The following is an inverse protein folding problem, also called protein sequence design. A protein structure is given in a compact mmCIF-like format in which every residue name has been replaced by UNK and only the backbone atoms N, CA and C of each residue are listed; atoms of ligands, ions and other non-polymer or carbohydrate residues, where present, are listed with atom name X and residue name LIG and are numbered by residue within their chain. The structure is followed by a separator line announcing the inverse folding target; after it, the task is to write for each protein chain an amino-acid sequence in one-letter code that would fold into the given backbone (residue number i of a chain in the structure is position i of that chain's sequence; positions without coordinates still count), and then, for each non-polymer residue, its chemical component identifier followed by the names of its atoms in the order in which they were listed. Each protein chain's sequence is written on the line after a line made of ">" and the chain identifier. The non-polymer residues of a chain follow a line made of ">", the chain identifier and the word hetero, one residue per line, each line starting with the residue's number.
data_IF_333410003267
#
_entry.id   IF_333410003267
#
_cell.length_a   1.000
_cell.length_b   1.000
_cell.length_c   1.000
_cell.angle_alpha   90.00
_cell.angle_beta   90.00
_cell.angle_gamma   90.00
#
_symmetry.space_group_name_H-M   'P 1'
#
loop_
_entity.id
_entity.type
_entity.pdbx_description
1 polymer ?
#
# COMPACT_ATOMS: atom_id res chain seq x y z
N UNK A 1 30.50 14.87 13.36
CA UNK A 1 30.15 15.83 13.67
C UNK A 1 28.86 16.85 13.65
N UNK A 2 27.70 15.74 13.39
CA UNK A 2 25.91 15.86 13.13
C UNK A 2 25.55 15.11 14.62
N UNK A 3 26.49 14.21 14.93
CA UNK A 3 25.85 13.44 16.11
C UNK A 3 25.67 13.78 17.67
N UNK A 4 26.48 15.43 18.45
CA UNK A 4 26.08 15.66 18.80
C UNK A 4 25.17 16.93 19.00
N UNK A 5 24.64 17.41 17.77
CA UNK A 5 22.94 18.23 17.77
C UNK A 5 22.03 17.36 18.20
N UNK A 6 21.83 16.24 18.36
CA UNK A 6 20.55 15.23 18.07
C UNK A 6 20.32 15.16 19.60
N UNK A 7 21.21 15.36 20.73
CA UNK A 7 21.09 15.03 22.19
C UNK A 7 20.47 16.35 23.05
N UNK A 8 19.58 15.81 23.04
CA UNK A 8 18.79 16.40 24.59
C UNK A 8 17.75 17.57 24.05
N UNK A 9 17.15 17.47 23.25
CA UNK A 9 15.50 17.57 23.97
C UNK A 9 14.70 16.19 22.78
N UNK A 10 14.88 16.10 21.95
CA UNK A 10 14.57 15.22 20.97
C UNK A 10 14.21 14.07 20.90
N UNK A 11 15.70 13.49 21.53
CA UNK A 11 15.72 11.81 21.63
C UNK A 11 15.17 11.64 22.46
N UNK A 12 15.61 11.82 23.96
CA UNK A 12 14.88 11.97 25.35
C UNK A 12 13.47 12.21 25.24
N UNK A 13 12.56 12.92 24.55
CA UNK A 13 11.44 12.85 24.16
C UNK A 13 10.80 11.64 23.03
N UNK A 14 11.23 11.09 22.34
CA UNK A 14 11.34 10.46 21.71
C UNK A 14 11.23 8.84 22.15
N UNK A 15 12.26 8.63 23.10
CA UNK A 15 12.21 7.56 24.26
C UNK A 15 11.54 7.74 24.98
N UNK A 16 10.99 8.41 25.75
CA UNK A 16 9.81 8.54 26.58
C UNK A 16 8.71 8.53 25.72
N UNK A 17 8.10 8.75 24.79
CA UNK A 17 6.66 8.61 23.89
C UNK A 17 6.89 6.87 24.10
N UNK A 18 7.78 6.36 23.04
CA UNK A 18 8.10 4.67 22.45
C UNK A 18 7.99 3.84 23.86
N UNK A 19 8.74 4.17 24.88
CA UNK A 19 8.88 3.36 26.01
C UNK A 19 6.81 3.66 26.89
N UNK A 20 6.10 4.80 26.86
CA UNK A 20 5.67 4.92 27.87
C UNK A 20 3.87 4.60 26.56
N UNK A 21 4.28 3.95 25.23
CA UNK A 21 3.12 3.47 24.34
C UNK A 21 2.98 2.10 24.39
N UNK A 22 4.84 1.37 24.26
CA UNK A 22 4.91 0.06 24.42
C UNK A 22 4.82 -0.55 25.62
N UNK A 23 4.55 0.29 26.96
CA UNK A 23 4.98 0.00 28.14
C UNK A 23 6.50 -0.76 28.57
N UNK A 24 7.19 -0.17 27.69
CA UNK A 24 8.92 -0.90 28.07
C UNK A 24 9.40 0.24 28.96
N UNK A 25 11.09 0.07 29.42
CA UNK A 25 11.62 1.13 29.98
C UNK A 25 12.65 1.61 28.95
N UNK A 26 12.87 2.75 29.16
CA UNK A 26 13.65 3.15 27.94
C UNK A 26 14.66 3.11 27.73
N UNK A 27 15.35 2.26 28.59
CA UNK A 27 16.38 1.37 28.52
C UNK A 27 16.44 0.18 27.55
N UNK A 28 15.36 -0.50 27.45
CA UNK A 28 14.52 -1.05 26.61
C UNK A 28 14.79 -0.77 25.34
N UNK A 29 14.26 0.63 25.09
CA UNK A 29 14.67 1.02 23.12
C UNK A 29 15.64 1.43 22.93
N UNK A 30 16.20 0.59 21.85
CA UNK A 30 17.50 0.65 21.22
C UNK A 30 17.36 1.16 19.95
N UNK A 31 18.12 2.41 19.77
CA UNK A 31 18.18 3.09 17.82
C UNK A 31 19.40 2.61 17.53
N UNK A 32 19.24 2.18 16.02
CA UNK A 32 19.95 1.57 15.23
C UNK A 32 20.53 2.51 14.26
N UNK A 33 19.64 3.52 13.92
CA UNK A 33 19.72 4.19 12.88
C UNK A 33 18.97 5.19 12.94
N UNK A 34 19.28 6.87 12.73
CA UNK A 34 18.56 8.20 12.48
C UNK A 34 19.14 8.73 11.25
N UNK A 35 18.14 8.94 10.64
CA UNK A 35 19.06 9.61 8.94
C UNK A 35 17.52 11.05 9.08
N UNK A 36 18.09 12.07 8.19
CA UNK A 36 17.01 12.77 7.63
C UNK A 36 16.35 12.21 6.69
N UNK A 37 15.11 12.53 6.32
CA UNK A 37 14.55 12.06 5.57
C UNK A 37 14.41 12.98 4.32
N UNK A 38 14.90 13.02 3.54
CA UNK A 38 15.76 14.34 2.34
C UNK A 38 14.13 14.02 1.45
N UNK A 39 13.26 13.23 1.19
CA UNK A 39 12.22 13.56 0.10
C UNK A 39 11.19 13.81 0.49
N UNK A 40 10.80 13.97 1.87
CA UNK A 40 9.69 15.35 2.18
C UNK A 40 10.38 15.97 2.78
N UNK A 41 9.70 17.39 2.37
CA UNK A 41 9.52 18.56 1.98
C UNK A 41 9.68 19.42 4.12
N UNK A 42 10.72 19.63 4.60
CA UNK A 42 10.99 19.46 6.24
C UNK A 42 12.03 19.15 7.06
N UNK A 43 12.02 19.02 8.42
CA UNK A 43 12.86 18.84 9.33
C UNK A 43 12.33 17.07 9.43
N UNK A 44 12.23 16.56 8.93
CA UNK A 44 11.74 14.94 8.99
C UNK A 44 12.82 13.95 9.57
N UNK A 45 13.22 13.19 10.49
CA UNK A 45 13.87 12.21 10.73
C UNK A 45 13.46 10.86 10.30
N UNK A 46 13.97 9.94 9.96
CA UNK A 46 13.67 8.56 9.92
C UNK A 46 14.50 7.77 11.28
N UNK A 47 13.82 7.38 12.11
CA UNK A 47 14.59 6.90 13.26
C UNK A 47 14.46 5.46 12.88
N UNK A 48 14.87 4.72 13.02
CA UNK A 48 15.04 3.28 13.13
C UNK A 48 15.63 2.60 14.77
N UNK A 49 14.76 1.94 15.02
CA UNK A 49 14.58 1.17 16.66
C UNK A 49 14.11 0.03 16.44
N UNK A 50 14.83 -0.97 17.78
CA UNK A 50 14.04 -1.89 18.55
C UNK A 50 13.42 -1.64 19.76
N UNK A 51 12.48 -2.83 20.58
CA UNK A 51 12.32 -2.21 21.89
C UNK A 51 12.31 -3.84 22.44
N UNK A 52 12.64 -3.95 23.74
CA UNK A 52 11.99 -4.99 23.96
C UNK A 52 10.66 -5.16 25.59
N UNK A 53 10.00 -6.07 25.01
CA UNK A 53 8.94 -6.11 26.17
C UNK A 53 9.38 -6.53 27.27
N UNK A 54 8.96 -6.20 28.10
CA UNK A 54 9.61 -6.21 29.94
C UNK A 54 8.33 -7.40 30.58
N UNK A 55 7.47 -8.06 29.56
CA UNK A 55 6.56 -9.03 29.97
C UNK A 55 6.65 -10.32 29.19
N UNK A 56 7.30 -10.19 28.26
CA UNK A 56 8.01 -11.44 27.27
C UNK A 56 9.36 -11.74 27.67
N UNK A 57 10.35 -10.76 27.94
CA UNK A 57 11.89 -10.44 27.71
C UNK A 57 12.27 -10.91 26.44
N UNK A 58 10.93 -10.90 25.23
CA UNK A 58 11.50 -11.00 23.72
C UNK A 58 11.33 -9.25 23.42
N UNK A 59 12.21 -9.53 22.00
CA UNK A 59 11.67 -8.09 20.99
C UNK A 59 10.50 -7.74 20.73
N UNK A 60 9.65 -6.77 20.62
CA UNK A 60 8.69 -6.67 19.63
C UNK A 60 9.07 -7.04 18.04
N UNK A 61 8.37 -7.66 17.31
CA UNK A 61 8.05 -7.80 16.03
C UNK A 61 8.13 -5.98 15.10
N UNK A 62 8.34 -6.30 14.24
CA UNK A 62 8.22 -4.78 13.41
C UNK A 62 6.80 -4.58 13.18
N UNK A 63 5.82 -5.67 12.78
CA UNK A 63 4.32 -5.64 12.84
C UNK A 63 3.72 -5.23 14.13
N UNK A 64 4.20 -5.49 15.36
CA UNK A 64 3.65 -5.28 16.80
C UNK A 64 4.21 -3.77 16.76
N UNK A 65 5.42 -3.44 16.85
CA UNK A 65 5.78 -1.74 16.64
C UNK A 65 4.53 -1.18 16.23
N UNK A 66 4.66 -1.80 14.91
CA UNK A 66 3.98 -0.64 14.05
C UNK A 66 1.97 -0.37 14.45
N UNK A 67 1.97 -1.49 14.86
CA UNK A 67 0.22 -1.65 15.48
C UNK A 67 0.01 -0.82 16.97
N UNK A 68 1.40 -0.72 17.66
CA UNK A 68 0.70 -0.38 19.02
C UNK A 68 1.19 1.21 18.82
N UNK A 69 2.34 1.33 17.64
CA UNK A 69 2.29 3.06 17.75
C UNK A 69 1.73 3.67 16.89
N UNK A 70 0.77 3.00 15.93
CA UNK A 70 0.25 3.82 15.20
C UNK A 70 -1.40 3.77 15.87
N UNK A 71 -1.87 2.95 16.61
CA UNK A 71 -3.02 2.61 17.59
C UNK A 71 -3.04 3.52 19.01
N UNK A 72 -1.92 4.27 19.13
CA UNK A 72 -1.57 5.10 20.22
C UNK A 72 -0.49 6.03 19.93
N UNK A 73 -0.89 6.67 18.77
CA UNK A 73 -0.28 7.39 18.03
C UNK A 73 -0.23 9.17 18.84
N UNK A 74 -1.82 9.12 19.24
CA UNK A 74 -2.10 10.17 19.61
C UNK A 74 -1.12 10.58 21.35
N UNK A 75 -1.28 9.73 22.09
CA UNK A 75 -0.64 9.57 23.36
C UNK A 75 0.80 9.75 23.09
N UNK A 76 1.34 8.71 21.66
CA UNK A 76 2.92 9.23 21.43
C UNK A 76 3.16 10.46 20.93
N UNK A 77 2.40 11.13 20.39
CA UNK A 77 2.22 12.64 20.27
C UNK A 77 2.19 13.47 21.29
N UNK A 78 1.40 13.36 21.63
CA UNK A 78 0.94 14.14 23.17
C UNK A 78 2.61 14.06 24.17
N UNK A 79 2.97 13.39 24.26
CA UNK A 79 3.85 12.49 25.36
C UNK A 79 5.35 12.98 24.53
N UNK A 80 5.59 12.51 23.64
CA UNK A 80 6.36 13.06 22.80
C UNK A 80 7.36 14.73 22.71
N UNK A 81 5.73 15.18 22.33
CA UNK A 81 5.96 16.18 21.26
C UNK A 81 6.30 16.26 19.77
N UNK A 82 6.53 15.07 19.71
CA UNK A 82 6.77 14.46 17.87
C UNK A 82 5.59 14.34 17.36
N UNK A 83 5.93 15.36 16.16
CA UNK A 83 4.85 14.77 15.08
C UNK A 83 4.84 13.16 14.73
N UNK A 84 4.38 11.97 14.96
CA UNK A 84 4.27 10.93 14.08
C UNK A 84 3.95 11.39 12.90
N UNK A 85 4.71 10.99 11.46
CA UNK A 85 4.13 11.15 10.59
C UNK A 85 3.28 9.19 10.30
N UNK A 86 2.15 9.11 9.64
CA UNK A 86 1.78 7.68 9.32
C UNK A 86 3.04 7.09 8.73
N UNK A 87 2.59 5.70 9.21
CA UNK A 87 4.04 4.78 8.34
C UNK A 87 3.19 4.50 6.89
N UNK A 88 3.54 4.95 6.16
CA UNK A 88 3.10 5.46 4.48
C UNK A 88 4.57 4.34 3.58
N UNK A 89 3.90 3.62 2.47
CA UNK A 89 2.60 3.80 1.91
C UNK A 89 1.45 3.03 1.26
N UNK A 90 0.71 2.58 2.52
CA UNK A 90 -0.76 1.49 2.12
C UNK A 90 -1.19 2.84 0.93
N UNK A 91 -0.52 2.34 -0.35
CA UNK A 91 -1.35 2.89 -1.68
C UNK A 91 -2.55 2.64 -1.45
N UNK A 92 -3.56 2.19 -1.11
CA UNK A 92 -4.96 2.36 -0.05
C UNK A 92 -5.75 2.99 0.16
N UNK A 93 -4.83 3.87 0.91
CA UNK A 93 -5.30 4.86 2.34
C UNK A 93 -6.50 6.15 1.56
N UNK A 94 -6.21 6.01 -0.04
CA UNK A 94 -6.93 7.02 -0.28
C UNK A 94 -7.97 6.64 -0.94
N UNK A 95 -8.20 5.15 -0.58
CA UNK A 95 -9.27 4.06 -1.86
C UNK A 95 -9.19 4.61 -2.97
N UNK A 96 -8.23 4.82 -3.72
CA UNK A 96 -8.16 4.89 -5.07
C UNK A 96 -9.22 3.94 -6.53
N UNK A 97 -9.65 2.88 -5.95
CA UNK A 97 -10.41 2.22 -7.16
C UNK A 97 -11.56 2.76 -7.05
N UNK A 98 -11.96 3.02 -8.61
CA UNK A 98 -13.35 3.19 -8.39
C UNK A 98 -14.95 2.26 -8.47
N UNK A 99 -15.75 2.59 -8.85
CA UNK A 99 -16.99 1.47 -9.04
C UNK A 99 -16.99 0.55 -7.81
N UNK A 100 -17.01 1.36 -6.73
CA UNK A 100 -17.24 0.77 -4.93
C UNK A 100 -16.30 -0.68 -5.25
N UNK A 101 -15.06 -0.58 -5.69
CA UNK A 101 -13.96 -1.99 -5.25
C UNK A 101 -13.33 -1.71 -4.39
N UNK A 102 -12.84 -3.13 -3.79
CA UNK A 102 -11.98 -3.21 -2.68
C UNK A 102 -10.17 -2.81 -3.10
N UNK A 103 -10.01 -1.99 -2.62
CA UNK A 103 -8.21 -1.92 -2.86
C UNK A 103 -7.56 -2.69 -2.59
N UNK A 104 -6.73 -3.21 -2.62
CA UNK A 104 -5.74 -4.08 -2.13
C UNK A 104 -3.91 -4.04 -2.33
N UNK A 105 -3.17 -3.93 -1.19
CA UNK A 105 -1.59 -3.87 -1.68
C UNK A 105 -0.96 -5.61 -2.19
N UNK A 106 -0.34 -4.78 -2.81
CA UNK A 106 0.55 -5.99 -3.73
C UNK A 106 1.75 -6.11 -3.67
N UNK A 107 2.58 -7.15 -3.53
CA UNK A 107 4.03 -7.00 -3.96
C UNK A 107 3.96 -7.48 -5.67
N UNK A 108 4.51 -6.04 -6.59
CA UNK A 108 4.61 -6.30 -7.76
C UNK A 108 6.21 -6.56 -7.95
N UNK A 109 6.84 -6.88 -8.90
CA UNK A 109 8.14 -7.66 -9.64
C UNK A 109 8.21 -6.81 -10.90
N UNK A 110 9.47 -5.89 -10.65
CA UNK A 110 9.97 -5.02 -12.05
C UNK A 110 10.64 -5.11 -12.10
N UNK A 111 11.00 -5.54 -14.27
CA UNK A 111 11.80 -6.11 -14.77
C UNK A 111 12.72 -4.79 -15.66
N UNK A 112 12.34 -3.12 -15.05
CA UNK A 112 12.08 -2.45 -15.81
C UNK A 112 13.32 -1.03 -15.22
N UNK A 113 14.32 -1.49 -15.03
CA UNK A 113 15.92 -0.92 -15.22
C UNK A 113 15.95 -0.55 -16.94
N UNK A 114 16.20 0.43 -17.33
CA UNK A 114 15.83 0.97 -18.66
C UNK A 114 17.67 0.05 -19.28
N UNK A 115 17.66 -0.78 -19.76
CA UNK A 115 18.69 -1.68 -20.28
C UNK A 115 19.62 -1.08 -21.09
N UNK A 116 20.84 -0.78 -20.87
CA UNK A 116 22.00 -0.52 -22.11
C UNK A 116 22.43 -1.99 -22.30
N UNK A 117 22.41 -2.60 -23.47
CA UNK A 117 22.43 -3.82 -23.85
C UNK A 117 23.65 -3.92 -24.38
N UNK A 118 24.62 -5.02 -24.29
CA UNK A 118 26.18 -5.42 -25.21
C UNK A 118 26.21 -7.02 -24.85
N UNK A 119 26.09 -7.49 -25.73
CA UNK A 119 26.17 -9.25 -26.18
C UNK A 119 26.80 -9.39 -24.78
N UNK A 120 25.82 -10.21 -24.23
CA UNK A 120 26.15 -11.13 -23.04
C UNK A 120 24.93 -11.66 -22.30
N UNK A 121 24.18 -12.46 -22.37
CA UNK A 121 22.61 -12.96 -21.49
C UNK A 121 22.51 -12.45 -20.24
N UNK A 122 22.29 -11.34 -19.64
CA UNK A 122 22.33 -11.01 -18.02
C UNK A 122 21.08 -11.51 -17.41
N UNK A 123 21.58 -12.28 -16.73
CA UNK A 123 19.89 -12.56 -15.60
C UNK A 123 20.06 -11.55 -14.89
N UNK A 124 18.96 -10.92 -14.79
CA UNK A 124 18.57 -9.79 -13.70
C UNK A 124 17.74 -10.31 -12.46
N UNK A 125 18.17 -9.57 -11.63
CA UNK A 125 17.62 -10.45 -10.04
C UNK A 125 16.13 -9.41 -10.07
N UNK A 126 15.03 -10.59 -9.78
CA UNK A 126 13.85 -9.79 -9.97
C UNK A 126 14.15 -8.41 -8.44
N UNK A 127 13.82 -7.96 -8.26
CA UNK A 127 13.39 -6.44 -6.97
C UNK A 127 12.07 -6.35 -6.60
N UNK A 128 11.21 -6.96 -5.81
CA UNK A 128 10.26 -6.70 -5.33
C UNK A 128 9.95 -4.95 -5.33
N UNK A 129 9.07 -4.39 -5.70
CA UNK A 129 8.26 -2.92 -5.54
C UNK A 129 6.89 -3.28 -4.99
N UNK A 130 6.79 -2.64 -4.08
CA UNK A 130 5.31 -2.51 -3.63
C UNK A 130 4.41 -2.01 -4.57
N UNK A 131 3.51 -2.24 -4.86
CA UNK A 131 2.25 -1.61 -5.66
C UNK A 131 0.72 -1.88 -5.37
N UNK A 132 -0.26 -0.86 -5.98
CA UNK A 132 -1.34 -1.64 -5.71
C UNK A 132 -2.32 -1.94 -6.87
N UNK A 133 -3.46 -2.76 -6.29
CA UNK A 133 -3.93 -3.67 -7.23
C UNK A 133 -5.57 -3.55 -6.84
N UNK A 134 -6.39 -2.68 -7.85
CA UNK A 134 -8.05 -2.95 -7.96
C UNK A 134 -8.40 -4.32 -8.02
N UNK A 135 -9.19 -4.81 -7.84
CA UNK A 135 -10.19 -6.30 -7.95
C UNK A 135 -11.28 -5.29 -8.47
N UNK A 136 -11.05 -5.63 -10.10
CA UNK A 136 -12.46 -5.07 -10.84
C UNK A 136 -13.26 -5.73 -10.63
N UNK A 137 -14.78 -5.11 -10.94
CA UNK A 137 -16.17 -6.16 -11.22
C UNK A 137 -15.82 -6.56 -12.94
N UNK A 138 -16.66 -7.96 -12.87
CA UNK A 138 -17.14 -7.66 -14.32
C UNK A 138 -17.28 -6.52 -15.09
N UNK A 139 -16.92 -6.67 -16.07
CA UNK A 139 -16.91 -5.70 -17.50
C UNK A 139 -16.50 -3.93 -17.08
N UNK A 140 -15.16 -4.38 -16.18
CA UNK A 140 -14.45 -3.30 -15.93
C UNK A 140 -12.89 -3.61 -15.96
N UNK A 141 -12.11 -2.44 -16.34
CA UNK A 141 -10.71 -2.81 -16.49
C UNK A 141 -9.71 -1.37 -16.05
N UNK A 142 -9.00 -1.49 -16.15
CA UNK A 142 -8.06 -0.83 -15.63
C UNK A 142 -7.43 -0.81 -14.16
N UNK A 143 -5.62 0.22 -14.01
CA UNK A 143 -5.53 0.09 -13.23
C UNK A 143 -6.05 0.37 -11.60
N UNK A 144 -6.96 1.09 -11.93
CA UNK A 144 -7.91 1.75 -10.71
C UNK A 144 -9.56 0.93 -11.46
N UNK A 145 -9.61 0.30 -12.18
CA UNK A 145 -11.31 -0.15 -12.58
C UNK A 145 -11.94 1.20 -13.05
N UNK A 146 -11.24 2.04 -14.05
CA UNK A 146 -12.00 2.96 -14.40
C UNK A 146 -12.27 3.33 -15.76
N UNK A 147 -11.91 2.17 -16.53
CA UNK A 147 -12.22 1.44 -17.72
C UNK A 147 -13.36 0.67 -17.91
N UNK A 148 -14.60 0.66 -18.38
CA UNK A 148 -15.67 -0.12 -19.28
C UNK A 148 -15.09 -1.08 -20.20
N UNK A 149 -15.41 -2.69 -19.97
CA UNK A 149 -14.88 -3.36 -21.33
C UNK A 149 -16.13 -2.95 -21.93
N UNK A 150 -16.13 -3.14 -23.34
CA UNK A 150 -16.77 -3.48 -24.32
C UNK A 150 -17.21 -4.53 -24.83
N UNK A 151 -18.33 -5.64 -23.78
CA UNK A 151 -18.44 -6.41 -24.20
C UNK A 151 -19.09 -7.33 -25.64
N UNK A 152 -19.55 -5.90 -26.03
CA UNK A 152 -19.99 -6.35 -27.87
C UNK A 152 -18.79 -6.41 -28.71
N UNK A 153 -17.86 -5.91 -28.65
CA UNK A 153 -16.54 -6.07 -29.55
C UNK A 153 -16.34 -7.19 -30.20
N UNK A 154 -16.23 -8.21 -29.68
CA UNK A 154 -16.29 -9.86 -29.65
C UNK A 154 -17.80 -10.24 -30.77
N UNK A 155 -18.80 -9.45 -30.62
CA UNK A 155 -19.97 -10.18 -30.99
C UNK A 155 -20.55 -11.30 -30.04
N UNK A 156 -20.75 -11.33 -29.23
CA UNK A 156 -20.91 -12.47 -28.29
C UNK A 156 -22.15 -13.17 -28.55
N UNK A 157 -23.44 -12.16 -29.24
CA UNK A 157 -24.76 -12.87 -29.93
C UNK A 157 -24.61 -13.74 -31.08
N UNK A 158 -25.12 -15.00 -30.46
CA UNK A 158 -25.23 -16.18 -31.51
C UNK A 158 -26.55 -15.28 -32.54
N UNK A 159 -26.75 -16.65 -33.66
CA UNK A 159 -27.55 -16.13 -34.89
C UNK A 159 -27.52 -14.72 -35.33
N UNK A 160 -26.68 -14.27 -35.42
CA UNK A 160 -27.13 -12.74 -35.77
C UNK A 160 -27.83 -11.55 -34.96
N UNK A 161 -27.54 -12.12 -33.86
CA UNK A 161 -28.21 -11.04 -32.62
C UNK A 161 -27.35 -9.89 -32.97
N UNK A 162 -28.23 -8.83 -32.34
CA UNK A 162 -27.75 -7.11 -32.16
C UNK A 162 -27.27 -7.18 -30.84
N UNK A 163 -26.22 -6.80 -30.84
CA UNK A 163 -25.44 -6.87 -28.91
C UNK A 163 -25.69 -5.72 -28.70
N UNK A 164 -25.79 -4.85 -27.53
CA UNK A 164 -26.21 -3.57 -27.04
C UNK A 164 -25.42 -3.98 -25.83
N UNK A 165 -24.87 -2.68 -25.53
CA UNK A 165 -24.15 -2.41 -24.25
C UNK A 165 -24.79 -1.85 -22.89
N UNK A 166 -24.47 -2.42 -21.70
CA UNK A 166 -24.64 -2.19 -20.53
C UNK A 166 -23.84 -2.08 -19.47
N UNK A 167 -24.22 -1.12 -18.54
CA UNK A 167 -23.49 -0.87 -17.60
C UNK A 167 -22.81 -2.29 -16.47
N UNK A 168 -21.70 -2.69 -16.77
CA UNK A 168 -21.37 -3.57 -16.41
C UNK A 168 -21.08 -4.87 -17.48
N UNK A 169 -21.91 -4.24 -18.29
CA UNK A 169 -22.53 -6.27 -19.67
C UNK A 169 -23.13 -5.83 -20.60
N UNK A 170 -23.52 -6.80 -21.06
CA UNK A 170 -24.48 -6.73 -22.31
C UNK A 170 -25.76 -7.42 -22.72
N UNK A 171 -26.39 -7.41 -23.43
CA UNK A 171 -27.68 -7.36 -23.67
C UNK A 171 -27.61 -7.44 -25.09
N UNK A 172 -28.04 -9.21 -25.58
CA UNK A 172 -28.59 -9.61 -27.06
C UNK A 172 -29.92 -9.55 -27.60
N UNK A 173 -30.35 -8.77 -28.79
CA UNK A 173 -31.77 -8.68 -29.10
C UNK A 173 -31.59 -9.80 -29.98
N UNK A 174 -32.20 -11.01 -30.00
CA UNK A 174 -32.53 -11.76 -31.32
C UNK A 174 -32.90 -10.97 -32.09
N UNK A 175 -32.52 -10.78 -34.13
CA UNK A 175 -33.60 -10.70 -34.38
C UNK A 175 -34.66 -12.14 -34.78
N UNK A 176 -35.88 -11.32 -35.19
CA UNK A 176 -37.18 -11.79 -35.61
C UNK A 176 -37.35 -12.98 -35.42
N UNK A 177 -38.02 -14.07 -34.48
CA UNK A 177 -38.15 -15.50 -34.61
C UNK A 177 -37.04 -16.35 -34.00
N UNK A 178 -36.71 -15.48 -32.75
CA UNK A 178 -36.35 -16.46 -31.37
C UNK A 178 -36.60 -16.06 -30.42
N UNK A 179 -37.37 -16.24 -29.38
CA UNK A 179 -38.07 -16.22 -28.28
C UNK A 179 -36.52 -16.67 -26.88
N UNK A 180 -36.42 -15.30 -26.83
CA UNK A 180 -35.92 -15.06 -25.10
C UNK A 180 -35.07 -16.59 -24.77
N UNK A 181 -33.54 -16.20 -24.50
CA UNK A 181 -32.38 -16.59 -23.17
C UNK A 181 -32.00 -15.84 -22.77
N UNK A 182 -32.30 -15.48 -21.63
CA UNK A 182 -31.54 -14.37 -20.61
C UNK A 182 -30.38 -15.61 -20.39
N UNK A 183 -29.31 -14.98 -20.30
CA UNK A 183 -27.65 -15.45 -19.60
C UNK A 183 -27.38 -14.02 -18.85
N UNK A 184 -27.91 -14.04 -17.86
CA UNK A 184 -27.37 -13.25 -16.67
C UNK A 184 -26.33 -14.05 -16.52
N UNK A 185 -24.82 -13.97 -16.88
CA UNK A 185 -23.44 -14.04 -16.05
C UNK A 185 -22.94 -12.39 -15.62
#
# INVERSE_FOLDING_TARGET
>A
MWEERFLSPLLANFLEGVATVLATPKEDVFIFNIQNDTDVGGQVLNVSFSAMSPRSGHFFSSEELQEQLYMKRMTLTSVSMLEVLPFDDNVCLREPCQNYMKCISVLRFDSSSPFIASLSTLFRPIHPITGLRCRCPQGFTGDYCEMEINLCYSNPCLNGGICTRKEGGYTCICRQNFSTIMIDL
#
